data_IF_495311696533
#
_entry.id   IF_495311696533
#
_cell.length_a   1.000
_cell.length_b   1.000
_cell.length_c   1.000
_cell.angle_alpha   90.00
_cell.angle_beta   90.00
_cell.angle_gamma   90.00
#
_symmetry.space_group_name_H-M   'P 1'
#
loop_
_entity.id
_entity.type
_entity.pdbx_description
1 polymer ?
#
# COMPACT_ATOMS: atom_id res chain seq x y z
N UNK A 1 18.83 -15.55 14.42
CA UNK A 1 17.97 -14.87 13.08
C UNK A 1 16.88 -14.62 13.91
N UNK A 2 16.64 -13.50 14.07
CA UNK A 2 15.52 -12.83 14.41
C UNK A 2 14.26 -12.45 13.03
N UNK A 3 13.32 -13.34 13.91
CA UNK A 3 11.82 -13.05 12.68
C UNK A 3 11.59 -11.56 12.14
N UNK A 4 11.23 -11.43 11.17
CA UNK A 4 10.48 -9.91 11.46
C UNK A 4 8.85 -9.61 12.18
N UNK A 5 9.44 -9.60 13.01
CA UNK A 5 8.27 -9.23 13.80
C UNK A 5 7.07 -8.66 13.33
N UNK A 6 6.03 -9.44 12.82
CA UNK A 6 4.55 -8.87 12.39
C UNK A 6 4.66 -7.34 13.68
N UNK A 7 4.09 -6.22 13.09
CA UNK A 7 4.10 -4.80 14.53
C UNK A 7 3.38 -5.11 15.51
N UNK A 8 3.95 -5.11 16.26
CA UNK A 8 2.95 -5.02 17.77
C UNK A 8 1.39 -4.67 17.65
N UNK A 9 0.21 -5.30 18.03
CA UNK A 9 -1.08 -4.75 17.87
C UNK A 9 -1.42 -3.70 18.02
N UNK A 10 -0.79 -3.18 19.38
CA UNK A 10 -0.58 -1.49 19.74
C UNK A 10 -0.19 -0.44 19.08
N UNK A 11 1.02 -0.86 17.81
CA UNK A 11 1.40 0.29 17.15
C UNK A 11 0.01 0.47 15.64
N UNK A 12 -0.24 -0.78 15.06
CA UNK A 12 -1.50 -0.66 14.18
C UNK A 12 -3.01 0.21 15.12
N UNK A 13 -2.82 -0.28 15.86
CA UNK A 13 -4.47 0.48 16.82
C UNK A 13 -3.88 1.98 17.26
N UNK A 14 -2.45 2.25 17.67
CA UNK A 14 -2.18 3.80 16.96
C UNK A 14 -2.07 4.59 15.52
N UNK A 15 -1.39 3.35 14.66
CA UNK A 15 -1.71 4.38 13.27
C UNK A 15 -3.11 4.69 13.08
N UNK A 16 -4.16 3.77 13.08
CA UNK A 16 -5.56 3.80 12.97
C UNK A 16 -6.03 4.92 13.92
N UNK A 17 -5.88 4.81 15.16
CA UNK A 17 -5.97 6.78 15.58
C UNK A 17 -5.58 7.69 15.45
N UNK A 18 -4.31 7.61 14.70
CA UNK A 18 -3.66 8.70 13.96
C UNK A 18 -4.88 8.97 12.40
N UNK A 19 -4.77 8.05 11.89
CA UNK A 19 -5.62 8.47 10.76
C UNK A 19 -7.44 8.72 10.76
N UNK A 20 -7.50 8.76 11.99
CA UNK A 20 -9.13 8.96 12.56
C UNK A 20 -8.84 10.47 12.98
N UNK A 21 -8.08 10.89 13.27
CA UNK A 21 -7.60 12.46 14.12
C UNK A 21 -7.02 13.23 12.90
N UNK A 22 -6.43 12.88 11.84
CA UNK A 22 -5.85 13.46 10.83
C UNK A 22 -7.07 14.04 10.06
N UNK A 23 -8.40 12.79 9.82
CA UNK A 23 -9.41 12.99 9.05
C UNK A 23 -10.58 13.85 9.42
N UNK A 24 -10.09 14.62 10.91
CA UNK A 24 -11.43 15.34 11.80
C UNK A 24 -10.83 17.10 11.76
N UNK A 25 -9.55 16.65 10.74
CA UNK A 25 -8.68 18.00 10.45
C UNK A 25 -8.76 19.11 8.99
N UNK A 26 -8.32 20.32 9.21
CA UNK A 26 -8.28 20.93 7.64
C UNK A 26 -7.01 19.87 7.30
N UNK A 27 -6.65 20.18 5.61
CA UNK A 27 -7.86 20.79 5.08
C UNK A 27 -9.12 19.59 4.48
N UNK A 28 -8.77 18.43 5.21
CA UNK A 28 -10.18 17.23 5.30
C UNK A 28 -11.53 17.97 5.46
N UNK A 29 -11.75 18.54 6.67
CA UNK A 29 -12.75 18.99 7.17
C UNK A 29 -13.29 20.36 5.92
N UNK A 30 -12.69 21.03 5.08
CA UNK A 30 -12.97 22.28 4.42
C UNK A 30 -12.81 21.81 2.54
N UNK A 31 -12.62 21.24 2.42
CA UNK A 31 -12.41 20.60 1.14
C UNK A 31 -13.64 19.49 0.53
N UNK A 32 -14.34 19.75 -0.51
CA UNK A 32 -15.30 18.67 -1.05
C UNK A 32 -14.64 17.64 -2.12
N UNK A 33 -13.45 17.35 -2.01
CA UNK A 33 -12.91 16.38 -2.38
C UNK A 33 -12.63 15.57 -1.34
N UNK A 34 -12.70 15.94 -0.37
CA UNK A 34 -12.83 14.57 1.09
C UNK A 34 -13.90 14.69 1.63
N UNK A 35 -15.28 14.49 0.93
CA UNK A 35 -16.75 14.34 1.48
C UNK A 35 -16.84 12.72 1.71
N UNK A 36 -16.62 12.20 0.69
CA UNK A 36 -16.60 10.32 1.11
C UNK A 36 -15.59 9.58 2.68
N UNK A 37 -14.33 10.78 2.33
CA UNK A 37 -13.27 10.32 3.32
C UNK A 37 -13.79 11.05 4.33
N UNK A 38 -14.37 11.85 4.85
CA UNK A 38 -15.31 12.26 6.16
C UNK A 38 -16.70 11.58 6.59
N UNK A 39 -16.83 10.60 5.90
CA UNK A 39 -18.07 9.88 6.33
C UNK A 39 -17.87 8.23 6.45
N UNK A 40 -16.50 7.82 5.59
CA UNK A 40 -15.72 6.51 6.22
C UNK A 40 -15.32 6.43 7.05
N UNK A 41 -15.20 5.27 7.56
CA UNK A 41 -14.24 4.95 8.80
C UNK A 41 -12.97 4.28 8.33
N UNK A 42 -12.16 4.70 9.74
CA UNK A 42 -10.47 4.19 9.34
C UNK A 42 -10.66 2.73 9.28
N UNK A 43 -10.24 2.00 8.78
CA UNK A 43 -10.30 0.62 8.14
C UNK A 43 -8.63 -0.01 9.15
N UNK A 44 -8.08 -1.07 8.89
CA UNK A 44 -6.98 -2.00 9.36
C UNK A 44 -5.98 -1.58 8.29
N UNK A 45 -4.87 -0.31 9.12
CA UNK A 45 -3.72 -0.55 8.68
C UNK A 45 -2.85 -1.35 8.32
N UNK A 46 -2.24 -1.33 6.96
CA UNK A 46 -1.17 -2.10 6.43
C UNK A 46 0.18 -1.56 6.34
N UNK A 47 0.98 -2.44 6.96
CA UNK A 47 2.26 -1.63 6.89
C UNK A 47 2.90 -1.65 5.41
N UNK A 48 3.77 -0.44 4.86
CA UNK A 48 4.55 -0.30 3.99
C UNK A 48 5.91 -0.36 4.26
N UNK A 49 6.60 -1.34 3.46
CA UNK A 49 7.67 -1.16 3.51
C UNK A 49 8.68 -0.33 2.48
N UNK A 50 9.85 -0.25 2.86
CA UNK A 50 11.13 0.10 1.81
C UNK A 50 11.22 -0.91 0.67
N UNK A 51 11.77 -0.23 -0.46
CA UNK A 51 12.35 -1.40 -1.44
C UNK A 51 13.26 -2.46 -0.79
N UNK A 52 13.92 -2.42 0.30
CA UNK A 52 14.68 -3.03 1.26
C UNK A 52 14.41 -3.70 2.02
N UNK A 53 13.24 -3.83 1.91
CA UNK A 53 11.99 -4.67 3.27
C UNK A 53 12.15 -3.56 4.31
N UNK A 54 12.29 -2.91 4.30
CA UNK A 54 12.82 -2.39 6.05
C UNK A 54 11.47 -1.89 6.61
N UNK A 55 10.62 -1.75 7.47
CA UNK A 55 9.78 -0.81 7.92
C UNK A 55 9.35 0.94 7.06
N UNK A 56 8.78 1.58 6.68
CA UNK A 56 8.43 3.08 5.96
C UNK A 56 7.70 3.70 6.85
N UNK A 57 6.07 2.92 6.64
CA UNK A 57 5.22 4.01 6.90
C UNK A 57 4.04 3.26 7.20
N UNK A 58 2.85 3.43 7.98
CA UNK A 58 1.24 3.15 7.73
C UNK A 58 0.28 3.14 6.84
N UNK A 59 0.05 2.73 6.21
CA UNK A 59 -1.01 2.93 5.22
C UNK A 59 -2.52 2.65 5.58
N UNK A 60 -3.72 3.37 6.03
CA UNK A 60 -4.83 3.23 6.45
C UNK A 60 -5.96 3.62 6.22
N UNK A 61 -6.33 2.54 5.22
CA UNK A 61 -7.75 2.95 3.95
C UNK A 61 -8.75 3.30 4.78
N UNK A 62 -9.27 4.38 4.06
CA UNK A 62 -11.02 5.08 4.66
C UNK A 62 -12.15 4.27 4.49
N UNK A 63 -12.58 3.23 4.96
CA UNK A 63 -13.47 2.52 3.97
C UNK A 63 -15.25 3.07 4.33
N UNK A 64 -15.34 2.93 3.25
CA UNK A 64 -17.09 3.30 2.53
C UNK A 64 -17.67 2.37 2.24
N UNK A 65 -18.65 2.10 2.60
CA UNK A 65 -19.37 0.61 1.79
C UNK A 65 -18.27 -0.50 1.52
N UNK A 66 -17.32 -1.05 2.28
CA UNK A 66 -16.64 -2.16 1.49
C UNK A 66 -15.29 -1.20 0.38
N UNK A 67 -15.52 0.08 0.50
CA UNK A 67 -14.41 0.41 -0.82
C UNK A 67 -13.42 1.68 -0.04
N UNK A 68 -12.27 1.65 -0.49
CA UNK A 68 -11.77 2.93 -0.05
C UNK A 68 -11.43 4.18 -0.64
N UNK A 69 -11.74 5.35 0.07
CA UNK A 69 -12.24 6.32 -0.62
C UNK A 69 -11.28 7.30 -0.49
N UNK A 70 -10.33 6.71 0.12
CA UNK A 70 -8.95 7.56 0.57
C UNK A 70 -8.64 6.63 1.54
N UNK A 71 -7.20 7.31 1.84
CA UNK A 71 -6.04 6.89 2.67
C UNK A 71 -5.11 8.14 3.61
N UNK A 72 -4.85 7.41 4.52
CA UNK A 72 -4.18 8.19 5.31
C UNK A 72 -2.52 7.43 5.25
N UNK A 73 -1.55 7.94 4.69
CA UNK A 73 -0.23 7.85 5.45
C UNK A 73 0.11 7.90 6.92
N UNK A 74 0.53 6.88 7.55
CA UNK A 74 0.95 7.31 8.77
C UNK A 74 2.52 6.94 9.09
N UNK A 75 3.11 7.87 9.80
CA UNK A 75 4.41 7.58 10.40
C UNK A 75 4.29 6.29 11.34
N UNK A 76 5.52 5.80 11.59
CA UNK A 76 5.59 4.33 12.30
C UNK A 76 5.16 4.76 13.55
N UNK A 77 5.68 5.76 14.05
CA UNK A 77 5.43 6.60 15.60
C UNK A 77 4.16 6.74 15.94
N UNK A 78 3.18 6.92 14.79
CA UNK A 78 1.73 7.68 14.60
C UNK A 78 1.80 9.16 15.46
N UNK A 79 3.17 9.81 15.01
CA UNK A 79 2.89 11.38 15.49
C UNK A 79 2.43 11.78 14.09
N UNK A 80 2.53 11.67 13.21
CA UNK A 80 2.20 12.18 11.80
C UNK A 80 1.41 11.59 11.20
N UNK A 81 0.42 12.14 10.21
CA UNK A 81 -0.58 11.75 9.34
C UNK A 81 -1.08 12.73 8.26
N UNK A 82 -1.01 12.32 6.95
CA UNK A 82 -1.24 12.66 5.81
C UNK A 82 -2.58 12.10 5.23
N UNK A 83 -3.33 12.79 4.94
CA UNK A 83 -4.69 11.94 4.07
C UNK A 83 -4.84 12.40 2.54
N UNK A 84 -5.31 11.93 1.90
CA UNK A 84 -5.61 11.39 0.21
C UNK A 84 -6.83 11.03 0.28
N UNK A 85 -7.48 11.72 -0.76
CA UNK A 85 -8.42 10.99 -1.10
C UNK A 85 -8.50 10.03 -2.57
N UNK A 86 -9.15 9.25 -2.55
CA UNK A 86 -9.14 8.35 -4.22
C UNK A 86 -10.12 8.89 -4.98
N UNK A 87 -9.79 8.67 -6.39
CA UNK A 87 -11.01 9.28 -7.53
C UNK A 87 -10.74 10.60 -7.41
N UNK A 88 -11.59 11.35 -8.27
CA UNK A 88 -11.66 12.52 -8.61
C UNK A 88 -12.89 13.27 -7.35
N UNK A 89 -13.37 12.77 -7.04
CA UNK A 89 -14.16 13.09 -5.60
C UNK A 89 -15.73 11.96 -5.06
N UNK A 90 -15.94 12.57 -3.83
CA UNK A 90 -17.29 11.48 -3.75
C UNK A 90 -18.38 10.81 -4.95
N UNK A 91 -18.77 11.64 -5.51
CA UNK A 91 -19.14 10.45 -6.57
C UNK A 91 -18.39 9.64 -7.51
N UNK A 92 -17.29 9.10 -7.83
CA UNK A 92 -16.21 8.47 -8.16
C UNK A 92 -15.81 7.81 -7.86
N UNK A 93 -17.14 6.56 -7.10
CA UNK A 93 -17.05 5.51 -6.53
C UNK A 93 -16.84 4.50 -7.10
N UNK A 94 -16.40 4.52 -8.70
CA UNK A 94 -15.95 3.08 -9.58
C UNK A 94 -14.26 3.22 -9.36
N UNK A 95 -14.08 4.52 -9.35
CA UNK A 95 -12.16 4.57 -9.22
C UNK A 95 -11.53 3.89 -7.84
N UNK A 96 -12.50 3.57 -6.55
CA UNK A 96 -12.44 3.13 -5.52
C UNK A 96 -11.91 1.77 -5.41
N UNK A 97 -10.45 1.33 -4.96
CA UNK A 97 -10.34 -0.17 -4.71
C UNK A 97 -10.72 -0.43 -3.86
N UNK A 98 -11.00 -1.77 -3.72
CA UNK A 98 -12.06 -2.69 -2.63
C UNK A 98 -10.91 -2.71 -1.36
N UNK A 99 -11.24 -2.29 -0.09
CA UNK A 99 -10.58 -2.45 0.60
C UNK A 99 -9.62 -3.35 1.11
N UNK A 100 -9.96 -4.46 0.85
CA UNK A 100 -8.96 -6.00 1.25
C UNK A 100 -8.37 -5.91 0.48
N UNK A 101 -7.71 -4.58 -1.05
CA UNK A 101 -6.55 -4.40 -1.52
C UNK A 101 -5.68 -4.30 -0.64
N UNK A 102 -6.12 -3.69 0.09
CA UNK A 102 -4.46 -3.28 1.30
C UNK A 102 -4.77 -4.34 2.22
N UNK A 103 -5.06 -5.08 2.26
CA UNK A 103 -4.77 -6.27 3.05
C UNK A 103 -4.31 -7.46 2.38
N UNK A 104 -4.44 -7.87 1.18
CA UNK A 104 -3.51 -8.59 0.33
C UNK A 104 -3.80 -8.28 -1.40
N UNK A 105 -2.94 -9.09 -1.52
CA UNK A 105 -2.88 -8.89 -3.16
C UNK A 105 -3.93 -9.83 -3.52
N UNK A 106 -4.78 -9.28 -4.62
CA UNK A 106 -5.62 -9.96 -5.19
C UNK A 106 -5.43 -11.08 -5.96
N UNK A 107 -5.94 -12.69 -5.42
CA UNK A 107 -5.66 -13.69 -5.95
C UNK A 107 -5.61 -13.95 -7.52
N UNK A 108 -6.36 -13.50 -8.20
CA UNK A 108 -6.55 -12.97 -9.60
C UNK A 108 -5.39 -12.96 -10.07
N UNK A 109 -4.79 -11.34 -9.24
CA UNK A 109 -3.88 -10.87 -10.04
C UNK A 109 -2.75 -11.73 -9.83
N UNK A 110 -2.26 -12.50 -8.29
CA UNK A 110 -0.92 -13.07 -8.16
C UNK A 110 -1.19 -14.57 -9.39
N UNK A 111 -2.31 -15.13 -9.31
CA UNK A 111 -2.23 -16.43 -10.53
C UNK A 111 -1.92 -15.62 -11.98
N UNK A 112 -2.16 -14.64 -12.61
CA UNK A 112 -2.10 -13.84 -13.55
C UNK A 112 -0.49 -13.83 -13.67
N UNK A 113 -0.11 -13.15 -12.73
CA UNK A 113 1.85 -13.15 -12.60
C UNK A 113 2.19 -14.34 -12.89
N UNK A 114 1.76 -15.48 -11.91
CA UNK A 114 2.10 -16.67 -11.87
C UNK A 114 2.02 -17.39 -13.17
N UNK A 115 1.10 -17.35 -13.44
CA UNK A 115 1.01 -18.49 -14.81
C UNK A 115 1.89 -17.66 -16.18
N UNK A 116 2.05 -16.22 -16.05
CA UNK A 116 2.95 -15.21 -16.97
C UNK A 116 4.48 -15.75 -16.99
N UNK A 117 4.97 -16.31 -15.59
CA UNK A 117 6.45 -16.66 -15.31
C UNK A 117 6.37 -18.17 -14.28
N UNK A 118 6.01 -19.43 -15.10
CA UNK A 118 5.96 -20.45 -14.55
C UNK A 118 7.25 -20.56 -14.18
N UNK A 119 8.24 -20.66 -14.49
CA UNK A 119 9.73 -20.23 -13.65
C UNK A 119 10.19 -19.96 -12.81
N UNK A 120 9.51 -19.20 -11.96
CA UNK A 120 9.63 -18.53 -11.06
C UNK A 120 9.39 -19.00 -9.70
N UNK A 121 9.78 -18.77 -9.14
CA UNK A 121 9.71 -18.78 -7.36
C UNK A 121 9.41 -17.25 -6.69
N UNK A 122 8.15 -17.35 -5.82
CA UNK A 122 7.74 -15.80 -5.54
C UNK A 122 7.89 -15.96 -3.68
N UNK A 123 8.59 -14.77 -3.21
CA UNK A 123 8.35 -14.57 -2.26
C UNK A 123 7.38 -14.09 -1.87
N UNK A 124 6.87 -13.96 -0.54
CA UNK A 124 5.78 -13.80 0.14
C UNK A 124 5.55 -12.06 -0.18
N UNK A 125 4.16 -11.78 -0.84
CA UNK A 125 4.01 -10.42 -1.38
C UNK A 125 3.79 -9.32 -0.04
N UNK A 126 4.41 -8.34 -0.42
CA UNK A 126 4.76 -7.03 0.41
C UNK A 126 4.22 -5.53 0.12
N UNK A 127 3.38 -4.85 1.01
CA UNK A 127 2.84 -3.67 0.52
C UNK A 127 4.20 -3.25 0.62
N UNK A 128 4.36 -2.25 -0.52
CA UNK A 128 5.64 -1.50 -1.00
C UNK A 128 5.54 -0.15 -1.72
N UNK A 129 6.44 0.28 -2.12
CA UNK A 129 6.60 1.72 -3.03
C UNK A 129 7.60 1.40 -4.34
N UNK A 130 7.42 2.18 -5.43
CA UNK A 130 7.86 2.12 -6.68
C UNK A 130 8.75 3.52 -6.61
N UNK A 131 9.88 3.46 -5.75
CA UNK A 131 11.13 4.85 -5.92
C UNK A 131 10.38 5.96 -5.39
N UNK A 132 9.24 6.30 -4.90
CA UNK A 132 8.10 7.22 -4.16
C UNK A 132 7.33 6.67 -3.26
N UNK A 133 7.68 7.39 -2.17
CA UNK A 133 6.32 6.69 -0.93
C UNK A 133 4.86 7.19 -1.27
N UNK A 134 4.52 7.93 -2.18
CA UNK A 134 3.41 8.09 -2.53
C UNK A 134 2.72 7.07 -4.03
N UNK A 135 3.32 6.21 -4.29
CA UNK A 135 3.17 5.19 -5.37
C UNK A 135 3.62 4.02 -4.57
N UNK A 136 2.41 3.78 -3.65
CA UNK A 136 2.36 2.48 -3.37
C UNK A 136 2.08 1.39 -4.45
N UNK A 137 2.35 -0.06 -3.98
CA UNK A 137 2.08 -1.27 -4.90
C UNK A 137 2.68 -2.71 -4.01
N UNK A 138 1.24 -3.35 -4.38
CA UNK A 138 2.11 -4.45 -3.89
C UNK A 138 3.11 -5.10 -4.18
N UNK A 139 4.51 -5.79 -3.74
CA UNK A 139 5.56 -5.82 -4.34
C UNK A 139 5.88 -7.09 -4.16
N UNK A 140 6.34 -7.88 -5.31
CA UNK A 140 6.52 -9.52 -5.73
C UNK A 140 7.94 -9.65 -6.16
N UNK A 141 8.91 -10.26 -5.08
CA UNK A 141 9.70 -10.33 -5.78
C UNK A 141 10.13 -12.03 -5.96
N UNK A 142 11.16 -12.43 -6.52
CA UNK A 142 11.29 -13.70 -7.04
C UNK A 142 12.72 -14.15 -5.78
N UNK A 143 12.47 -15.75 -6.02
CA UNK A 143 13.55 -16.27 -5.43
C UNK A 143 14.67 -16.99 -6.14
N UNK A 144 15.65 -16.94 -6.38
CA UNK A 144 16.20 -15.76 -5.75
C UNK A 144 16.32 -14.61 -5.48
N UNK A 145 16.16 -13.58 -4.97
CA UNK A 145 16.24 -12.29 -5.54
C UNK A 145 16.91 -11.81 -6.21
N UNK A 146 16.26 -10.37 -7.20
CA UNK A 146 16.44 -9.67 -8.27
C UNK A 146 16.55 -10.30 -9.50
N UNK A 147 16.41 -11.48 -9.49
CA UNK A 147 15.83 -12.03 -11.11
C UNK A 147 14.19 -11.74 -11.82
N UNK A 148 13.51 -10.81 -10.35
CA UNK A 148 12.31 -10.05 -11.77
C UNK A 148 11.46 -9.67 -9.85
N UNK A 149 10.52 -8.43 -10.69
CA UNK A 149 10.35 -7.68 -9.64
C UNK A 149 8.69 -7.67 -10.09
N UNK A 150 7.85 -7.73 -9.87
CA UNK A 150 6.25 -7.73 -9.87
C UNK A 150 5.94 -6.67 -9.23
N UNK A 151 5.15 -5.51 -9.63
CA UNK A 151 4.36 -4.78 -8.75
C UNK A 151 3.06 -4.55 -9.23
N UNK A 152 2.31 -4.69 -7.97
CA UNK A 152 0.45 -4.65 -8.69
C UNK A 152 0.03 -3.70 -7.46
N UNK A 153 -1.01 -2.63 -8.30
CA UNK A 153 -1.48 -1.53 -8.06
C UNK A 153 -2.93 -1.65 -8.72
N UNK A 154 -3.79 -0.72 -7.76
CA UNK A 154 -4.98 -0.88 -7.62
C UNK A 154 -5.11 -1.08 -9.63
N UNK A 155 -4.76 -0.55 -10.68
CA UNK A 155 -4.67 -0.44 -11.67
C UNK A 155 -4.36 -1.33 -12.52
N UNK A 156 -3.77 -2.46 -12.29
CA UNK A 156 -3.05 -3.47 -12.58
C UNK A 156 -1.63 -3.68 -12.13
N UNK A 157 -1.08 -4.96 -12.78
CA UNK A 157 0.26 -5.11 -12.68
C UNK A 157 1.40 -4.84 -13.70
N UNK A 158 2.44 -4.57 -13.45
CA UNK A 158 3.71 -4.06 -13.99
C UNK A 158 5.20 -4.97 -13.62
N UNK A 159 5.96 -5.19 -14.81
CA UNK A 159 6.98 -5.25 -14.24
C UNK A 159 8.54 -5.07 -13.71
N UNK A 160 8.81 -5.07 -13.10
CA UNK A 160 10.76 -3.73 -13.03
C UNK A 160 11.72 -4.92 -13.23
N UNK A 161 12.51 -4.18 -14.89
CA UNK A 161 13.61 -5.11 -15.10
C UNK A 161 14.66 -4.92 -13.83
N UNK A 162 15.02 -5.68 -13.39
CA UNK A 162 16.48 -5.33 -12.59
C UNK A 162 17.23 -4.50 -13.44
N UNK A 163 18.11 -3.44 -13.10
CA UNK A 163 18.87 -3.04 -13.63
C UNK A 163 20.22 -3.24 -13.88
N UNK A 164 20.23 -3.24 -14.98
CA UNK A 164 21.99 -4.20 -15.57
C UNK A 164 22.83 -3.59 -14.85
N UNK A 165 23.85 -4.68 -15.13
CA UNK A 165 24.43 -4.84 -13.78
C UNK A 165 25.97 -3.64 -14.68
N UNK A 166 26.07 -2.98 -13.47
CA UNK A 166 26.91 -1.89 -13.78
C UNK A 166 27.88 -2.11 -14.84
N UNK A 167 27.93 -1.71 -16.10
CA UNK A 167 29.07 -2.06 -16.94
C UNK A 167 30.76 -1.61 -16.47
N UNK A 168 30.97 -2.09 -15.04
CA UNK A 168 32.13 -1.75 -14.63
C UNK A 168 33.03 -2.71 -13.95
N UNK A 169 32.99 -3.57 -13.55
CA UNK A 169 33.64 -4.85 -12.43
C UNK A 169 33.85 -5.64 -13.27
N UNK A 170 35.17 -6.06 -14.12
CA UNK A 170 35.72 -6.80 -14.65
C UNK A 170 37.52 -6.65 -14.37
#
# INVERSE_FOLDING_TARGET
MSTPGSPAPSEAAAARGAADRARARPPVTGDPAFDAVRRAAAGTPALVTAPDGSPAYWLVPFDLDGRACGVAQVALDASRAGVSALGAGSADRAAWPDVEWFARVPAEVLQAVQVRHPGHRWATPRLSYDGSPQRWAWRLDTEPPGALVVFVSTGGWYERGTPAPAAGER
#
